data_IF_937263117058
#
_entry.id   IF_937263117058
#
_cell.length_a   1.000
_cell.length_b   1.000
_cell.length_c   1.000
_cell.angle_alpha   90.00
_cell.angle_beta   90.00
_cell.angle_gamma   90.00
#
_symmetry.space_group_name_H-M   'P 1'
#
loop_
_entity.id
_entity.type
_entity.pdbx_description
1 polymer ?
#
# COMPACT_ATOMS: atom_id res chain seq x y z
N UNK A 1 35.94 -33.82 8.77
CA UNK A 1 35.15 -33.01 7.80
C UNK A 1 34.09 -31.99 8.99
N UNK A 2 34.67 -30.90 8.85
CA UNK A 2 34.12 -29.72 9.93
C UNK A 2 32.77 -29.30 8.87
N UNK A 3 31.60 -29.66 9.25
CA UNK A 3 30.00 -28.55 8.32
C UNK A 3 30.39 -27.81 9.28
N UNK A 4 30.23 -26.48 8.59
CA UNK A 4 30.78 -25.10 9.35
C UNK A 4 29.04 -24.58 9.49
N UNK A 5 29.10 -23.89 10.32
CA UNK A 5 28.61 -23.09 11.47
C UNK A 5 27.32 -22.64 10.41
N UNK A 6 26.10 -22.48 10.31
CA UNK A 6 25.14 -21.39 9.36
C UNK A 6 25.04 -20.67 10.38
N UNK A 7 25.61 -19.26 10.86
CA UNK A 7 25.21 -18.20 11.17
C UNK A 7 23.90 -17.22 10.85
N UNK A 8 22.49 -17.46 11.38
CA UNK A 8 21.65 -17.43 11.19
C UNK A 8 21.55 -15.64 10.60
N UNK A 9 21.63 -15.66 9.58
CA UNK A 9 21.37 -14.40 8.72
C UNK A 9 20.22 -13.07 9.56
N UNK A 10 20.85 -12.12 10.31
CA UNK A 10 19.83 -11.29 10.90
C UNK A 10 19.59 -9.88 9.93
N UNK A 11 17.96 -10.48 9.38
CA UNK A 11 17.24 -9.88 8.78
C UNK A 11 17.18 -8.13 9.04
N UNK A 12 17.25 -7.44 8.32
CA UNK A 12 17.51 -5.60 8.80
C UNK A 12 16.33 -5.52 9.53
N UNK A 13 15.96 -5.39 10.68
CA UNK A 13 14.54 -5.19 11.37
C UNK A 13 14.36 -3.84 11.10
N UNK A 14 12.56 -3.71 10.39
CA UNK A 14 12.19 -2.49 10.33
C UNK A 14 10.78 -2.58 10.81
N UNK A 15 10.36 -0.89 10.87
CA UNK A 15 9.00 -0.48 11.70
C UNK A 15 8.34 0.49 10.97
N UNK A 16 6.99 0.38 10.31
CA UNK A 16 6.63 1.68 10.25
C UNK A 16 5.23 1.96 10.83
N UNK A 17 4.76 3.17 11.25
CA UNK A 17 3.61 3.47 11.79
C UNK A 17 3.14 5.02 11.20
N UNK A 18 2.20 4.77 10.31
CA UNK A 18 1.20 5.94 9.82
C UNK A 18 -0.23 5.86 9.11
N UNK A 19 -0.15 6.70 8.26
CA UNK A 19 -1.73 6.15 7.51
C UNK A 19 -1.87 6.01 5.93
N UNK A 20 -1.97 4.99 5.39
CA UNK A 20 -2.76 4.33 4.37
C UNK A 20 -4.07 4.76 3.69
N UNK A 21 -3.74 5.13 2.32
CA UNK A 21 -4.49 5.97 1.87
C UNK A 21 -5.23 4.78 0.45
N UNK A 22 -5.75 4.04 0.25
CA UNK A 22 -6.33 3.00 -0.69
C UNK A 22 -7.41 3.74 -1.56
N UNK A 23 -7.43 3.93 -2.70
CA UNK A 23 -8.27 4.09 -3.80
C UNK A 23 -8.00 2.97 -4.88
N UNK A 24 -9.11 1.96 -4.99
CA UNK A 24 -9.44 0.92 -5.54
C UNK A 24 -10.53 0.72 -6.68
N UNK A 25 -10.32 0.18 -7.92
CA UNK A 25 -11.48 0.30 -9.27
C UNK A 25 -12.26 -1.13 -8.44
N UNK A 26 -12.67 -1.80 -7.17
CA UNK A 26 -13.56 -2.20 -6.96
C UNK A 26 -14.52 -1.53 -6.06
N UNK A 27 -15.65 -2.56 -6.12
CA UNK A 27 -16.67 -1.90 -4.91
C UNK A 27 -16.27 -1.36 -3.53
N UNK A 28 -16.73 -1.03 -2.84
CA UNK A 28 -16.19 -0.49 -1.38
C UNK A 28 -16.15 -1.71 -0.26
N UNK A 29 -15.24 -1.91 -0.29
CA UNK A 29 -14.47 -2.89 1.16
C UNK A 29 -13.36 -3.70 0.62
N UNK A 30 -13.03 -3.23 -0.81
CA UNK A 30 -11.92 -4.18 -1.59
C UNK A 30 -12.55 -5.57 -1.19
N UNK A 31 -13.28 -6.46 -1.91
CA UNK A 31 -13.98 -7.62 -1.58
C UNK A 31 -12.71 -9.00 -1.34
N UNK A 32 -12.17 -8.59 -1.81
CA UNK A 32 -10.60 -9.76 -1.05
C UNK A 32 -10.76 -10.04 0.04
N UNK A 33 -11.08 -8.47 0.76
CA UNK A 33 -10.62 -9.12 2.16
C UNK A 33 -11.48 -9.88 2.90
N UNK A 34 -12.94 -10.00 2.32
CA UNK A 34 -13.94 -11.12 2.62
C UNK A 34 -13.86 -12.50 1.56
N UNK A 35 -12.82 -12.64 1.37
CA UNK A 35 -12.45 -14.13 1.00
C UNK A 35 -13.11 -14.37 -0.59
N UNK A 36 -13.89 -12.59 -1.31
CA UNK A 36 -14.17 -12.56 -2.42
C UNK A 36 -13.17 -12.35 -3.46
N UNK A 37 -13.04 -12.37 -4.52
CA UNK A 37 -12.87 -11.56 -5.78
C UNK A 37 -13.05 -10.20 -6.35
N UNK A 38 -11.84 -9.78 -7.51
CA UNK A 38 -12.39 -8.31 -7.80
C UNK A 38 -13.27 -8.21 -8.55
N UNK A 39 -14.09 -7.27 -8.04
CA UNK A 39 -15.59 -6.84 -8.59
C UNK A 39 -15.56 -5.78 -9.55
N UNK A 40 -14.19 -5.46 -10.22
CA UNK A 40 -14.18 -4.37 -11.31
C UNK A 40 -14.98 -5.45 -12.46
N UNK A 41 -15.11 -4.54 -13.62
CA UNK A 41 -16.00 -4.63 -14.74
C UNK A 41 -15.43 -5.58 -15.73
N UNK A 42 -13.97 -5.66 -15.66
CA UNK A 42 -13.00 -6.37 -16.16
C UNK A 42 -12.06 -7.50 -15.54
N UNK A 43 -12.79 -7.95 -14.21
CA UNK A 43 -11.94 -8.48 -13.16
C UNK A 43 -10.82 -8.16 -12.93
N UNK A 44 -10.17 -6.94 -13.01
CA UNK A 44 -8.56 -6.89 -12.58
C UNK A 44 -8.95 -6.20 -11.26
N UNK A 45 -7.44 -6.08 -10.51
CA UNK A 45 -7.37 -5.29 -8.92
C UNK A 45 -6.46 -3.99 -9.71
N UNK A 46 -6.71 -2.62 -9.32
CA UNK A 46 -6.19 -1.78 -9.71
C UNK A 46 -6.50 -0.96 -8.77
N UNK A 47 -4.80 -0.90 -7.84
CA UNK A 47 -4.86 0.37 -6.93
C UNK A 47 -4.03 1.64 -6.60
N UNK A 48 -4.68 2.79 -6.24
CA UNK A 48 -3.68 3.93 -5.90
C UNK A 48 -3.34 3.77 -4.45
N UNK A 49 -2.52 3.79 -3.89
CA UNK A 49 -1.92 3.31 -2.51
C UNK A 49 -1.26 4.97 -2.19
N UNK A 50 -1.75 5.35 -1.16
CA UNK A 50 -0.96 6.62 -0.35
C UNK A 50 -0.14 6.26 0.81
N UNK A 51 0.71 6.27 1.24
CA UNK A 51 1.32 6.26 2.33
C UNK A 51 2.09 7.37 3.34
N UNK A 52 1.38 7.77 4.42
CA UNK A 52 2.06 8.57 4.96
C UNK A 52 2.66 7.82 6.33
N UNK A 53 4.33 8.38 6.21
CA UNK A 53 5.00 7.50 7.60
C UNK A 53 5.23 8.36 8.17
N UNK A 54 4.31 8.53 9.99
CA UNK A 54 4.67 9.28 10.94
C UNK A 54 6.30 8.85 11.81
N UNK A 55 6.20 7.43 11.92
CA UNK A 55 7.39 7.44 12.63
C UNK A 55 7.79 5.83 11.98
N UNK A 56 8.84 5.65 11.55
CA UNK A 56 9.29 4.61 11.07
C UNK A 56 11.10 4.57 10.69
N UNK A 57 11.20 3.23 10.82
CA UNK A 57 12.89 3.04 10.69
C UNK A 57 12.84 1.90 9.73
N UNK A 58 14.26 1.44 9.03
CA UNK A 58 14.69 0.79 8.56
C UNK A 58 16.39 0.25 8.95
N UNK A 59 16.66 -0.98 10.15
CA UNK A 59 17.55 -0.67 10.52
C UNK A 59 18.08 0.53 11.69
N UNK A 60 19.15 1.49 10.48
CA UNK A 60 19.39 2.90 11.06
C UNK A 60 19.21 4.10 10.29
N UNK A 61 18.27 3.54 9.19
CA UNK A 61 17.86 4.74 8.31
C UNK A 61 16.42 4.97 8.86
N UNK A 62 16.01 6.57 9.32
CA UNK A 62 14.78 6.90 9.30
C UNK A 62 13.84 7.50 8.46
N UNK A 63 13.17 6.56 8.35
CA UNK A 63 11.77 6.82 6.88
C UNK A 63 10.38 7.79 7.54
N UNK A 64 10.80 8.40 8.56
CA UNK A 64 9.63 9.15 9.72
C UNK A 64 9.46 10.96 8.59
N UNK A 65 8.22 10.93 8.22
CA UNK A 65 7.80 12.46 7.47
C UNK A 65 7.56 12.07 6.07
N UNK A 66 8.00 10.69 5.72
CA UNK A 66 7.49 10.24 4.15
C UNK A 66 6.40 10.04 3.68
N UNK A 67 5.89 10.99 2.93
CA UNK A 67 4.82 10.45 2.14
C UNK A 67 5.02 9.96 0.53
N UNK A 68 4.38 9.06 0.44
CA UNK A 68 4.91 7.55 -1.01
C UNK A 68 3.73 7.49 -1.60
N UNK A 69 3.83 7.11 -2.93
CA UNK A 69 2.24 6.97 -3.23
C UNK A 69 2.88 5.13 -4.02
N UNK A 70 2.13 4.39 -4.12
CA UNK A 70 2.60 3.06 -5.30
C UNK A 70 1.13 3.24 -5.75
N UNK A 71 1.47 2.94 -7.00
CA UNK A 71 -0.13 2.49 -8.30
C UNK A 71 0.19 0.99 -9.19
N UNK A 72 -0.13 0.33 -8.41
CA UNK A 72 -0.38 -1.54 -9.07
C UNK A 72 -1.45 -1.82 -9.62
N UNK A 73 -1.33 -2.09 -10.88
CA UNK A 73 -2.30 -3.19 -11.88
C UNK A 73 -1.75 -4.60 -11.42
N UNK A 74 -2.70 -5.40 -10.97
CA UNK A 74 -3.24 -6.98 -10.90
C UNK A 74 -3.88 -6.89 -12.23
N UNK A 75 -3.66 -8.08 -12.85
CA UNK A 75 -5.04 -8.59 -14.08
C UNK A 75 -5.86 -8.86 -13.68
N UNK A 76 -5.67 -9.89 -12.54
CA UNK A 76 -7.00 -10.44 -11.42
C UNK A 76 -6.86 -10.20 -10.63
N UNK A 77 -7.16 -11.27 -9.67
CA UNK A 77 -6.96 -11.40 -7.81
C UNK A 77 -5.21 -11.29 -7.31
N UNK A 78 -5.38 -10.15 -6.46
CA UNK A 78 -3.62 -10.06 -5.91
C UNK A 78 -3.26 -11.42 -6.04
N UNK A 79 -4.14 -12.28 -5.23
CA UNK A 79 -2.78 -13.70 -5.29
C UNK A 79 -2.64 -15.04 -6.05
N UNK A 80 -3.22 -14.00 -7.35
CA UNK A 80 -2.70 -14.65 -8.56
C UNK A 80 -1.62 -14.36 -8.99
N UNK A 81 -0.93 -13.21 -8.79
CA UNK A 81 0.13 -12.61 -8.84
C UNK A 81 0.29 -11.73 -10.31
N UNK A 82 1.60 -11.28 -10.82
CA UNK A 82 1.46 -10.88 -12.39
C UNK A 82 1.39 -9.17 -12.58
N UNK A 83 0.65 -9.30 -10.80
CA UNK A 83 0.59 -7.16 -10.85
C UNK A 83 2.09 -6.70 -11.68
N UNK A 84 2.04 -5.46 -11.91
CA UNK A 84 2.90 -4.31 -11.73
C UNK A 84 2.78 -3.22 -10.70
N UNK A 85 3.51 -2.75 -10.07
CA UNK A 85 3.50 -1.50 -9.42
C UNK A 85 4.63 -0.27 -9.83
N UNK A 86 4.22 0.74 -9.96
CA UNK A 86 4.91 1.61 -9.83
C UNK A 86 4.94 2.58 -8.42
N UNK A 87 6.07 3.15 -8.29
CA UNK A 87 6.43 4.05 -6.38
C UNK A 87 6.67 4.94 -7.18
N UNK A 88 5.76 6.05 -6.48
CA UNK A 88 6.40 7.84 -6.31
C UNK A 88 6.82 8.05 -5.17
N UNK A 89 7.89 9.19 -5.28
CA UNK A 89 8.78 9.15 -4.25
C UNK A 89 8.87 10.65 -4.32
N UNK A 90 8.73 11.45 -3.10
CA UNK A 90 9.33 12.59 -3.41
C UNK A 90 10.77 12.87 -3.80
N UNK A 91 10.98 14.14 -4.34
CA UNK A 91 12.03 14.21 -4.55
C UNK A 91 13.54 14.31 -3.65
N UNK A 92 12.90 14.70 -2.67
CA UNK A 92 13.91 14.95 -1.15
C UNK A 92 14.08 13.76 -0.66
N UNK A 93 13.78 11.93 -1.02
CA UNK A 93 14.12 10.34 -0.65
C UNK A 93 15.37 10.29 -1.03
N UNK A 94 16.06 9.93 -0.38
CA UNK A 94 17.75 9.92 0.08
C UNK A 94 17.63 8.37 -1.08
N UNK A 95 18.50 8.14 -1.73
CA UNK A 95 18.78 6.65 -2.26
C UNK A 95 18.82 5.40 -0.99
N UNK A 96 19.50 5.91 0.12
CA UNK A 96 19.10 4.97 1.70
C UNK A 96 18.16 4.67 1.25
N UNK A 97 17.11 5.70 1.75
CA UNK A 97 15.32 5.41 2.21
C UNK A 97 15.17 4.93 1.26
N UNK A 98 15.18 4.98 -0.33
CA UNK A 98 14.62 4.28 -1.36
C UNK A 98 15.04 2.76 -1.13
N UNK A 99 16.28 2.77 -0.85
CA UNK A 99 16.84 1.07 -0.94
C UNK A 99 16.04 0.18 0.40
N UNK A 100 15.66 0.99 1.62
CA UNK A 100 15.16 0.35 2.86
C UNK A 100 13.57 0.44 2.15
N UNK A 101 13.02 1.16 1.65
CA UNK A 101 11.87 1.06 1.42
C UNK A 101 11.17 0.27 0.09
N UNK A 102 12.26 -0.15 -0.71
CA UNK A 102 12.47 -1.16 -1.98
C UNK A 102 12.17 -2.71 -1.08
N UNK A 103 13.49 -2.89 -0.32
CA UNK A 103 13.18 -3.84 0.80
C UNK A 103 11.83 -4.32 1.89
N UNK A 104 11.34 -3.28 1.94
CA UNK A 104 10.19 -3.86 2.82
C UNK A 104 9.07 -4.15 1.70
N UNK A 105 8.72 -2.90 0.91
CA UNK A 105 7.37 -3.05 0.07
C UNK A 105 7.70 -4.27 -0.78
N UNK A 106 8.76 -5.03 -1.39
CA UNK A 106 8.69 -6.14 -2.01
C UNK A 106 8.82 -7.65 -1.17
N UNK A 107 8.68 -7.23 0.44
CA UNK A 107 9.06 -8.01 0.81
C UNK A 107 9.86 -8.99 0.94
N UNK A 108 11.23 -8.51 1.00
CA UNK A 108 12.55 -8.93 1.28
C UNK A 108 13.22 -8.85 2.44
N UNK A 109 12.28 -8.13 2.95
CA UNK A 109 12.79 -7.99 5.03
C UNK A 109 11.74 -8.70 5.53
N UNK A 110 11.27 -9.25 4.94
CA UNK A 110 9.95 -10.46 5.55
C UNK A 110 8.92 -9.07 6.32
N UNK A 111 7.92 -10.08 7.01
CA UNK A 111 6.92 -9.31 7.99
C UNK A 111 5.82 -8.99 7.30
N UNK A 112 4.70 -8.92 7.73
CA UNK A 112 3.63 -8.51 7.21
C UNK A 112 3.03 -7.00 6.89
N UNK A 113 2.24 -7.06 6.31
CA UNK A 113 1.51 -7.50 5.06
C UNK A 113 2.61 -7.35 4.33
N UNK A 114 3.56 -7.25 4.36
CA UNK A 114 4.34 -7.17 2.65
C UNK A 114 5.59 -8.25 1.58
N UNK A 115 5.92 -9.06 3.33
CA UNK A 115 6.12 -10.43 2.91
C UNK A 115 4.68 -11.05 1.78
N UNK A 116 3.80 -11.14 1.85
CA UNK A 116 2.90 -11.64 0.80
C UNK A 116 2.66 -10.55 -0.19
N UNK A 117 1.97 -9.56 -0.11
CA UNK A 117 1.92 -8.40 -1.19
C UNK A 117 3.13 -8.11 -2.01
N UNK A 118 4.25 -7.60 -1.69
CA UNK A 118 5.59 -7.44 -2.49
C UNK A 118 5.76 -8.87 -3.25
N UNK A 119 5.31 -10.41 -2.60
CA UNK A 119 5.32 -11.30 -3.74
C UNK A 119 4.40 -10.99 -4.88
N UNK A 120 3.35 -10.68 -4.92
CA UNK A 120 2.47 -10.47 -5.82
C UNK A 120 2.34 -9.73 -7.40
N UNK A 121 3.54 -9.14 -7.12
CA UNK A 121 3.50 -8.12 -8.55
C UNK A 121 5.05 -7.81 -8.71
N UNK A 122 6.05 -7.35 -9.87
CA UNK A 122 7.21 -6.72 -10.18
C UNK A 122 6.85 -5.34 -9.98
N UNK A 123 8.32 -5.14 -9.60
CA UNK A 123 8.50 -3.76 -9.55
C UNK A 123 8.74 -2.70 -11.14
N UNK A 124 7.82 -2.05 -11.57
CA UNK A 124 7.90 -1.59 -12.73
C UNK A 124 8.24 -0.50 -12.93
N UNK A 125 8.31 0.40 -12.18
CA UNK A 125 9.68 1.79 -12.32
C UNK A 125 9.51 2.52 -10.99
N UNK A 126 10.39 3.21 -10.78
CA UNK A 126 10.27 4.52 -10.14
C UNK A 126 10.11 5.75 -10.41
N UNK A 127 9.11 6.59 -10.34
CA UNK A 127 8.85 7.85 -10.34
C UNK A 127 9.36 8.86 -9.24
N UNK A 128 10.14 10.03 -9.23
CA UNK A 128 10.72 11.15 -8.01
C UNK A 128 9.65 12.21 -8.72
N UNK A 129 8.48 12.42 -7.79
CA UNK A 129 7.68 13.85 -8.13
C UNK A 129 6.88 14.09 -6.94
N UNK A 130 7.09 15.22 -6.28
CA UNK A 130 6.09 15.29 -5.27
C UNK A 130 4.62 14.56 -5.24
N UNK A 131 4.49 14.37 -4.18
CA UNK A 131 3.43 13.90 -3.41
C UNK A 131 2.50 14.20 -2.42
N UNK A 132 1.44 14.12 -2.52
CA UNK A 132 0.49 15.31 -1.78
C UNK A 132 -0.64 14.59 -1.25
N UNK A 133 -1.07 14.55 0.30
CA UNK A 133 -2.27 13.94 0.93
C UNK A 133 -3.02 15.40 0.94
N UNK A 134 -4.45 15.19 -0.14
CA UNK A 134 -5.17 16.43 -0.06
C UNK A 134 -6.87 16.15 0.86
N UNK A 135 -7.43 17.14 1.63
CA UNK A 135 -8.32 17.02 2.08
C UNK A 135 -8.25 16.39 3.60
N UNK A 136 -9.02 16.03 4.67
CA UNK A 136 -8.94 15.58 5.36
C UNK A 136 -10.04 14.23 6.35
N UNK A 137 -9.64 13.46 6.98
CA UNK A 137 -10.37 12.44 7.47
C UNK A 137 -10.47 11.61 6.03
N UNK A 138 -12.23 10.63 5.97
CA UNK A 138 -12.84 10.21 4.84
C UNK A 138 -12.77 10.90 3.26
N UNK A 139 -12.67 12.10 3.17
CA UNK A 139 -12.83 13.20 1.97
C UNK A 139 -11.05 13.60 2.22
N UNK A 140 -10.90 12.94 1.57
CA UNK A 140 -9.24 12.85 1.49
C UNK A 140 -8.91 12.68 -0.10
N UNK A 141 -7.80 12.79 -0.68
CA UNK A 141 -6.88 12.31 -1.98
C UNK A 141 -5.52 12.23 -1.66
N UNK A 142 -4.83 11.55 -2.79
CA UNK A 142 -3.71 11.52 -2.96
C UNK A 142 -3.18 12.34 -4.08
N UNK A 143 -2.22 13.32 -4.47
CA UNK A 143 -1.49 13.82 -5.94
C UNK A 143 -0.04 13.46 -6.28
N UNK A 144 -0.51 13.05 -6.94
CA UNK A 144 1.32 13.21 -7.23
C UNK A 144 1.79 14.02 -9.21
N UNK A 145 2.31 14.60 -8.72
CA UNK A 145 2.80 15.63 -9.76
C UNK A 145 3.38 15.36 -11.14
N UNK A 146 2.05 15.65 -12.24
CA UNK A 146 2.63 14.43 -13.44
C UNK A 146 2.38 13.26 -13.66
N UNK A 147 2.06 12.65 -12.59
CA UNK A 147 1.57 11.20 -12.52
C UNK A 147 0.00 11.19 -12.82
N UNK A 148 -0.55 11.56 -11.48
CA UNK A 148 -1.70 11.68 -11.05
C UNK A 148 -2.73 11.87 -9.47
N UNK A 149 -3.86 11.43 -9.92
CA UNK A 149 -4.57 12.27 -8.77
C UNK A 149 -5.79 11.30 -8.36
N UNK A 150 -5.94 10.85 -7.24
CA UNK A 150 -7.05 9.90 -6.25
C UNK A 150 -7.70 10.53 -5.05
N UNK A 151 -9.30 10.53 -5.21
CA UNK A 151 -9.95 11.08 -4.11
C UNK A 151 -10.82 9.87 -4.19
N UNK A 152 -11.21 9.94 -2.40
CA UNK A 152 -12.24 9.12 -1.57
C UNK A 152 -13.12 10.39 -0.99
N UNK A 153 -14.44 9.38 -0.56
CA UNK A 153 -15.60 10.24 -0.05
C UNK A 153 -15.90 9.06 0.62
N UNK A 154 -16.81 9.66 1.73
CA UNK A 154 -18.04 8.62 2.14
C UNK A 154 -18.83 7.79 1.34
N UNK A 155 -19.30 6.96 1.30
CA UNK A 155 -20.72 6.21 0.43
C UNK A 155 -21.59 6.75 0.72
N UNK A 156 -22.35 6.73 -0.22
CA UNK A 156 -23.87 7.90 -0.38
C UNK A 156 -24.85 7.42 -0.94
N UNK A 157 -25.93 7.16 -0.08
CA UNK A 157 -27.21 6.89 -0.37
C UNK A 157 -27.90 6.51 -1.72
N UNK A 158 -28.01 5.76 -2.48
CA UNK A 158 -28.26 5.50 -4.02
C UNK A 158 -29.37 6.02 -3.84
N UNK A 159 -30.65 6.18 -3.47
CA UNK A 159 -32.09 6.68 -3.44
C UNK A 159 -32.11 8.31 -2.75
N UNK A 160 -31.45 9.02 -1.68
CA UNK A 160 -31.45 10.30 -1.64
C UNK A 160 -29.96 11.43 -1.83
N UNK A 161 -28.71 10.32 -1.57
CA UNK A 161 -27.79 11.19 -2.41
C UNK A 161 -26.57 11.44 -0.58
N UNK A 162 -27.62 11.74 0.28
CA UNK A 162 -27.04 11.46 1.36
C UNK A 162 -25.94 10.40 1.69
N UNK A 163 -25.21 11.27 2.83
CA UNK A 163 -23.91 10.26 3.29
C UNK A 163 -24.56 8.93 4.40
N UNK A 164 -23.81 8.01 3.61
CA UNK A 164 -24.13 6.68 4.44
C UNK A 164 -23.09 6.14 4.75
N UNK A 165 -22.60 6.56 5.84
CA UNK A 165 -21.67 5.49 7.16
C UNK A 165 -21.57 4.17 7.47
N UNK A 166 -20.94 3.56 6.99
CA UNK A 166 -20.83 2.08 7.12
C UNK A 166 -19.45 1.42 7.81
N UNK A 167 -19.56 0.89 9.27
CA UNK A 167 -18.63 0.20 10.01
C UNK A 167 -18.61 -1.36 9.58
N UNK A 168 -17.49 -2.07 9.25
CA UNK A 168 -16.98 -3.60 9.04
C UNK A 168 -16.22 -3.93 10.29
N UNK A 169 -16.45 -5.03 10.97
CA UNK A 169 -15.28 -5.82 12.08
C UNK A 169 -14.85 -6.45 10.98
N UNK A 170 -13.54 -7.04 10.70
CA UNK A 170 -12.80 -8.61 10.49
C UNK A 170 -11.65 -8.81 11.51
N UNK A 171 -12.37 -9.56 12.76
CA UNK A 171 -11.71 -9.97 13.62
C UNK A 171 -10.20 -10.50 13.13
N UNK A 172 -10.31 -11.04 12.16
CA UNK A 172 -8.75 -12.10 11.52
C UNK A 172 -8.53 -11.19 10.33
N UNK A 173 -8.65 -9.98 10.41
CA UNK A 173 -8.19 -9.25 9.41
C UNK A 173 -6.81 -9.17 9.26
N UNK A 174 -5.97 -9.00 8.20
CA UNK A 174 -4.67 -9.01 7.96
C UNK A 174 -4.05 -7.58 7.61
N UNK A 175 -4.83 -6.92 6.91
CA UNK A 175 -4.65 -5.50 6.43
C UNK A 175 -5.39 -5.08 6.97
N UNK A 176 -6.94 -5.30 7.86
CA UNK A 176 -7.37 -4.27 8.35
C UNK A 176 -8.39 -5.07 9.43
N UNK A 177 -8.15 -4.43 10.32
CA UNK A 177 -9.29 -5.25 11.58
C UNK A 177 -10.99 -4.51 11.88
N UNK A 178 -10.92 -3.06 11.54
CA UNK A 178 -12.01 -2.23 11.58
C UNK A 178 -11.86 -1.34 10.45
N UNK A 179 -13.04 -1.67 9.40
CA UNK A 179 -13.43 -0.47 8.73
C UNK A 179 -14.25 0.26 8.90
N UNK A 180 -14.47 1.64 8.81
CA UNK A 180 -15.05 2.66 8.93
C UNK A 180 -15.27 3.73 7.89
#
# INVERSE_FOLDING_TARGET
>A
MSATDTTPETTTSWRLKGTGYEFCNCQPGCTCNFSGFPTSADGSCKAAVGTRIDEGSCGKTDLSGLTLLAIIDWPKAIHDGGGKAVFVVPPEVTDEQLGCLAQIFTGELGGMPWEILGSTYEVAGVVRSAVEITGEGLSSGIKAEGVGEATGTTLKNPVTGEEHGVSIVLDEGFIWKTGQ
#
